data_IF_890652123141
#
_entry.id   IF_890652123141
#
_cell.length_a   1.000
_cell.length_b   1.000
_cell.length_c   1.000
_cell.angle_alpha   90.00
_cell.angle_beta   90.00
_cell.angle_gamma   90.00
#
_symmetry.space_group_name_H-M   'P 1'
#
loop_
_entity.id
_entity.type
_entity.pdbx_description
1 polymer ?
#
# COMPACT_ATOMS: atom_id res chain seq x y z
N UNK A 1 3.92 -43.33 21.01
CA UNK A 1 2.78 -42.92 21.06
C UNK A 1 2.74 -41.51 21.39
N UNK A 2 3.58 -40.61 21.93
CA UNK A 2 3.43 -39.20 21.71
C UNK A 2 3.37 -38.52 20.35
N UNK A 3 4.12 -39.09 19.39
CA UNK A 3 4.11 -38.43 17.98
C UNK A 3 2.63 -38.73 17.32
N UNK A 4 1.73 -39.85 17.35
CA UNK A 4 0.65 -39.89 17.32
C UNK A 4 -0.72 -38.90 17.97
N UNK A 5 -0.42 -38.96 18.99
CA UNK A 5 -1.05 -37.73 20.29
C UNK A 5 -0.96 -35.93 19.38
N UNK A 6 0.50 -35.91 19.20
CA UNK A 6 0.67 -34.84 18.66
C UNK A 6 0.67 -34.43 17.24
N UNK A 7 0.34 -35.28 16.70
CA UNK A 7 -0.08 -35.36 15.62
C UNK A 7 -2.16 -35.06 15.22
N UNK A 8 -2.36 -36.10 16.45
CA UNK A 8 -3.93 -36.06 16.28
C UNK A 8 -4.01 -33.96 17.01
N UNK A 9 -3.51 -33.89 17.83
CA UNK A 9 -3.54 -32.84 18.68
C UNK A 9 -3.24 -31.31 17.59
N UNK A 10 -2.48 -31.72 16.40
CA UNK A 10 -2.29 -31.02 15.45
C UNK A 10 -3.51 -30.75 14.45
N UNK A 11 -3.85 -32.02 14.23
CA UNK A 11 -5.06 -32.46 13.31
C UNK A 11 -6.25 -31.95 13.57
N UNK A 12 -6.93 -31.99 15.05
CA UNK A 12 -7.74 -31.43 15.66
C UNK A 12 -7.87 -29.93 15.64
N UNK A 13 -6.29 -29.47 16.09
CA UNK A 13 -6.32 -27.52 15.93
C UNK A 13 -6.40 -27.49 14.49
N UNK A 14 -6.42 -28.18 13.42
CA UNK A 14 -6.25 -28.26 11.74
C UNK A 14 -7.60 -28.13 11.33
N UNK A 15 -8.29 -28.94 11.64
CA UNK A 15 -10.16 -29.49 11.67
C UNK A 15 -10.45 -28.17 12.30
N UNK A 16 -10.19 -27.16 13.19
CA UNK A 16 -10.71 -26.28 14.03
C UNK A 16 -9.80 -24.99 13.27
N UNK A 17 -9.28 -24.76 12.52
CA UNK A 17 -8.70 -23.82 11.82
C UNK A 17 -9.63 -23.08 11.03
N UNK A 18 -9.58 -21.81 11.19
CA UNK A 18 -10.71 -20.97 10.44
C UNK A 18 -10.51 -20.93 9.31
N UNK A 19 -9.17 -20.91 8.77
CA UNK A 19 -8.70 -20.34 7.38
C UNK A 19 -8.97 -21.92 6.96
N UNK A 20 -8.25 -22.71 7.03
CA UNK A 20 -8.45 -24.33 6.36
C UNK A 20 -10.23 -24.75 6.05
N UNK A 21 -10.81 -24.09 6.52
CA UNK A 21 -12.24 -24.30 6.67
C UNK A 21 -12.92 -23.30 5.10
N UNK A 22 -12.40 -22.20 5.04
CA UNK A 22 -12.43 -21.08 4.00
C UNK A 22 -11.84 -21.59 2.48
N UNK A 23 -10.75 -21.73 2.89
CA UNK A 23 -10.17 -22.47 1.32
C UNK A 23 -10.41 -23.41 0.80
N UNK A 24 -11.72 -24.93 1.99
CA UNK A 24 -12.61 -25.77 1.18
C UNK A 24 -13.86 -25.09 0.58
N UNK A 25 -14.20 -24.04 1.58
CA UNK A 25 -15.70 -23.26 1.31
C UNK A 25 -15.67 -22.50 -0.15
N UNK A 26 -14.86 -22.11 -0.02
CA UNK A 26 -14.28 -21.12 -1.65
C UNK A 26 -14.05 -21.84 -2.59
N UNK A 27 -14.09 -23.31 -2.10
CA UNK A 27 -12.73 -24.23 -3.79
C UNK A 27 -11.72 -23.68 -4.07
N UNK A 28 -10.81 -22.68 -3.23
CA UNK A 28 -9.58 -22.67 -3.61
C UNK A 28 -8.84 -23.19 -4.11
N UNK A 29 -8.00 -23.55 -4.83
CA UNK A 29 -6.53 -24.22 -5.16
C UNK A 29 -5.70 -24.43 -3.79
N UNK A 30 -6.01 -25.59 -3.85
CA UNK A 30 -4.46 -26.22 -2.15
C UNK A 30 -3.75 -26.38 -3.04
N UNK A 31 -1.86 -26.00 -2.76
CA UNK A 31 -1.25 -26.60 -3.31
C UNK A 31 -0.55 -27.76 -2.44
N UNK A 32 -1.25 -28.75 -2.66
CA UNK A 32 -0.45 -30.30 -2.25
C UNK A 32 0.66 -30.76 -2.64
N UNK A 33 1.02 -31.04 -1.46
CA UNK A 33 3.10 -31.06 -1.26
C UNK A 33 2.94 -31.89 0.41
N UNK A 34 4.84 -32.07 0.07
CA UNK A 34 5.27 -32.19 1.22
C UNK A 34 5.57 -30.58 2.01
N UNK A 35 5.46 -30.88 3.58
CA UNK A 35 5.43 -29.58 4.47
C UNK A 35 7.17 -28.89 4.24
N UNK A 36 7.73 -29.56 3.11
CA UNK A 36 9.24 -29.16 3.28
C UNK A 36 9.53 -27.98 2.20
N UNK A 37 8.70 -28.31 1.64
CA UNK A 37 8.74 -27.44 -0.02
C UNK A 37 9.24 -25.74 0.94
N UNK A 38 9.98 -24.84 0.14
CA UNK A 38 10.42 -23.47 0.75
C UNK A 38 8.94 -22.55 0.26
N UNK A 39 8.82 -21.97 1.28
CA UNK A 39 8.10 -20.74 0.69
C UNK A 39 8.19 -19.04 1.00
N UNK A 40 7.82 -18.44 0.78
CA UNK A 40 8.23 -17.00 1.38
C UNK A 40 6.75 -16.24 1.58
N UNK A 41 7.62 -15.06 2.56
CA UNK A 41 6.07 -14.00 2.98
C UNK A 41 6.50 -12.87 3.30
N UNK A 42 6.39 -12.11 2.08
CA UNK A 42 7.38 -10.61 2.14
C UNK A 42 6.01 -9.58 2.56
N UNK A 43 6.43 -9.14 3.88
CA UNK A 43 5.33 -7.61 4.38
C UNK A 43 6.21 -6.62 4.49
N UNK A 44 5.90 -5.76 3.52
CA UNK A 44 6.22 -4.64 3.46
C UNK A 44 5.58 -3.65 4.43
N UNK A 45 6.13 -2.68 5.52
CA UNK A 45 5.45 -1.47 5.99
C UNK A 45 5.87 -0.39 5.25
N UNK A 46 5.14 0.27 4.76
CA UNK A 46 4.75 1.51 3.24
C UNK A 46 5.87 2.53 4.22
N UNK A 47 6.49 3.32 3.66
CA UNK A 47 7.10 4.45 3.94
C UNK A 47 7.95 4.84 5.43
N UNK A 48 8.00 3.58 5.82
CA UNK A 48 8.50 3.46 7.25
C UNK A 48 10.47 3.40 7.78
N UNK A 49 11.01 4.56 7.72
CA UNK A 49 12.29 5.11 7.60
C UNK A 49 13.06 4.48 8.66
N UNK A 50 14.16 3.91 8.68
CA UNK A 50 14.59 3.29 9.82
C UNK A 50 14.97 3.79 11.00
N UNK A 51 15.29 5.37 11.02
CA UNK A 51 14.98 6.19 12.19
C UNK A 51 13.76 5.82 13.15
N UNK A 52 12.75 5.98 12.43
CA UNK A 52 11.22 5.98 12.71
C UNK A 52 11.23 4.93 13.43
N UNK A 53 11.25 3.78 12.61
CA UNK A 53 11.32 2.10 13.25
C UNK A 53 12.32 2.24 14.63
N UNK A 54 13.59 2.30 14.52
CA UNK A 54 14.14 2.66 15.98
C UNK A 54 13.88 3.03 16.97
N UNK A 55 12.78 4.17 16.65
CA UNK A 55 12.11 5.28 17.68
C UNK A 55 10.86 4.28 18.27
N UNK A 56 10.18 3.73 17.18
CA UNK A 56 9.18 2.75 17.14
C UNK A 56 9.44 1.54 18.35
N UNK A 57 10.58 0.85 18.22
CA UNK A 57 11.42 0.10 18.97
C UNK A 57 11.77 0.25 20.65
N UNK A 58 12.14 1.88 20.55
CA UNK A 58 12.55 2.29 21.74
C UNK A 58 11.34 2.36 22.36
N UNK A 59 10.39 3.12 21.77
CA UNK A 59 8.85 3.16 22.61
C UNK A 59 8.29 2.25 22.74
N UNK A 60 8.58 0.98 22.73
CA UNK A 60 7.67 0.07 22.68
C UNK A 60 6.18 -0.39 21.90
N UNK A 61 6.30 0.54 20.76
CA UNK A 61 5.11 0.51 19.82
C UNK A 61 5.23 -0.54 18.81
N UNK A 62 6.46 -1.72 18.68
CA UNK A 62 6.30 -2.68 18.24
C UNK A 62 6.86 -4.08 19.12
N UNK A 63 6.58 -4.45 19.75
CA UNK A 63 6.99 -5.00 20.55
C UNK A 63 6.86 -6.58 20.02
N UNK A 64 6.09 -6.92 19.40
CA UNK A 64 6.48 -8.34 18.60
C UNK A 64 7.37 -7.91 17.90
N UNK A 65 8.17 -7.02 16.93
CA UNK A 65 8.78 -7.28 16.28
C UNK A 65 9.99 -7.05 17.10
N UNK A 66 10.48 -6.43 18.13
CA UNK A 66 11.39 -6.35 19.14
C UNK A 66 11.79 -7.65 19.59
N UNK A 67 10.75 -8.76 20.00
CA UNK A 67 11.18 -9.94 20.48
C UNK A 67 11.56 -11.10 19.36
N UNK A 68 10.93 -10.65 17.90
CA UNK A 68 11.85 -11.23 17.10
C UNK A 68 13.42 -11.15 16.71
N UNK A 69 13.90 -9.51 16.99
CA UNK A 69 14.87 -9.06 16.60
C UNK A 69 15.83 -10.10 18.18
N UNK A 70 15.07 -10.26 19.46
CA UNK A 70 15.68 -10.73 20.64
C UNK A 70 15.86 -11.97 20.39
N UNK A 71 15.06 -12.94 19.98
CA UNK A 71 14.82 -14.25 20.16
C UNK A 71 14.72 -15.33 19.04
N UNK A 72 14.26 -14.93 17.82
CA UNK A 72 13.92 -15.19 16.82
C UNK A 72 14.81 -15.40 15.55
N UNK A 73 16.35 -14.87 16.01
CA UNK A 73 17.70 -14.28 15.25
C UNK A 73 17.31 -13.29 13.86
N UNK A 74 16.34 -12.73 13.72
CA UNK A 74 15.83 -11.37 12.86
C UNK A 74 17.41 -10.64 13.31
N UNK A 75 17.51 -10.37 11.85
CA UNK A 75 18.73 -8.44 12.01
C UNK A 75 17.81 -7.42 11.46
N UNK A 76 18.17 -6.54 12.24
CA UNK A 76 17.74 -5.05 11.55
C UNK A 76 18.79 -4.50 10.43
N UNK A 77 18.90 -4.80 9.03
CA UNK A 77 19.99 -4.08 8.34
C UNK A 77 19.15 -2.85 7.68
N UNK A 78 19.99 -2.07 7.35
CA UNK A 78 19.79 -0.95 6.56
C UNK A 78 19.56 -1.15 5.10
N UNK A 79 18.61 -0.33 4.57
CA UNK A 79 17.83 -0.93 3.29
C UNK A 79 18.15 0.39 2.17
N UNK A 80 18.82 0.34 1.30
CA UNK A 80 18.79 1.90 0.12
C UNK A 80 17.78 1.06 -0.74
N UNK A 81 16.70 2.09 -0.92
CA UNK A 81 15.77 2.06 -1.65
C UNK A 81 15.78 2.17 -2.74
N UNK A 82 16.83 3.08 -3.30
CA UNK A 82 17.49 3.31 -4.89
C UNK A 82 16.41 4.98 -5.00
N UNK A 83 16.79 5.64 -6.44
CA UNK A 83 15.84 6.56 -6.53
C UNK A 83 15.07 6.35 -8.32
N UNK A 84 13.80 6.54 -7.81
CA UNK A 84 13.24 7.48 -6.76
C UNK A 84 12.52 6.35 -5.84
N UNK A 85 13.06 6.31 -4.84
CA UNK A 85 12.69 6.21 -3.49
C UNK A 85 10.63 6.14 -3.14
N UNK A 86 9.94 5.48 -4.33
CA UNK A 86 8.69 5.46 -4.49
C UNK A 86 8.37 4.07 -4.48
N UNK A 87 7.48 3.66 -3.64
CA UNK A 87 6.65 2.74 -3.89
C UNK A 87 6.48 1.70 -5.39
N UNK A 88 6.19 2.26 -6.46
CA UNK A 88 5.55 1.76 -7.75
C UNK A 88 7.38 1.40 -8.07
N UNK A 89 8.73 2.25 -8.03
CA UNK A 89 10.00 2.17 -8.33
C UNK A 89 10.35 0.94 -7.86
N UNK A 90 10.16 0.59 -6.57
CA UNK A 90 10.89 -0.44 -5.57
C UNK A 90 10.82 -1.17 -5.84
N UNK A 91 9.05 -1.92 -5.91
CA UNK A 91 8.04 -3.18 -6.35
C UNK A 91 8.17 -3.25 -8.02
N UNK A 92 8.61 -2.14 -9.00
CA UNK A 92 9.17 -2.79 -10.15
C UNK A 92 10.27 -3.50 -9.93
N UNK A 93 11.46 -3.05 -9.41
CA UNK A 93 12.42 -3.68 -9.41
C UNK A 93 12.12 -5.34 -8.73
N UNK A 94 11.80 -5.28 -7.47
CA UNK A 94 11.80 -6.45 -6.65
C UNK A 94 10.71 -7.79 -7.22
N UNK A 95 9.80 -7.14 -7.92
CA UNK A 95 8.77 -8.05 -8.49
C UNK A 95 9.27 -8.75 -9.95
N UNK A 96 9.60 -7.66 -10.51
CA UNK A 96 10.20 -8.09 -11.87
C UNK A 96 11.55 -7.62 -12.68
N UNK A 97 12.45 -7.31 -11.90
CA UNK A 97 13.48 -6.97 -11.76
C UNK A 97 14.19 -6.15 -12.71
N UNK A 98 13.43 -5.30 -13.03
CA UNK A 98 13.54 -3.91 -13.61
C UNK A 98 14.09 -2.84 -12.96
N UNK A 99 15.30 -2.57 -13.42
CA UNK A 99 15.69 -1.06 -12.55
C UNK A 99 14.50 0.43 -13.16
N UNK A 100 14.94 1.03 -12.47
CA UNK A 100 14.11 2.84 -12.33
C UNK A 100 13.47 2.36 -13.69
N UNK A 101 12.19 1.48 -13.09
CA UNK A 101 11.07 1.42 -14.38
C UNK A 101 9.96 2.61 -14.52
N UNK A 102 9.60 3.07 -13.64
CA UNK A 102 9.36 4.74 -13.68
C UNK A 102 10.10 5.64 -13.07
N UNK A 103 10.28 7.22 -13.45
CA UNK A 103 10.96 8.08 -13.56
C UNK A 103 10.68 9.08 -12.31
N UNK A 104 9.31 8.91 -11.19
CA UNK A 104 8.91 9.48 -10.29
C UNK A 104 7.75 8.80 -9.93
N UNK A 105 6.67 8.87 -8.88
CA UNK A 105 5.64 8.83 -8.22
C UNK A 105 4.30 9.47 -9.56
N UNK A 106 4.58 10.35 -10.33
CA UNK A 106 4.01 11.30 -10.82
C UNK A 106 5.33 11.65 -12.03
N UNK A 107 4.74 11.12 -13.77
CA UNK A 107 5.35 12.00 -14.58
C UNK A 107 4.69 11.88 -15.71
N UNK A 108 5.04 12.67 -16.99
CA UNK A 108 4.99 13.02 -18.11
C UNK A 108 4.62 11.52 -19.00
N UNK A 109 3.63 11.29 -19.46
CA UNK A 109 3.09 9.82 -20.26
C UNK A 109 3.81 10.32 -21.51
N UNK A 110 4.46 9.73 -22.41
CA UNK A 110 5.35 9.87 -23.70
C UNK A 110 4.15 9.77 -24.68
N UNK A 111 3.14 9.57 -24.63
CA UNK A 111 2.09 9.08 -25.97
C UNK A 111 1.09 9.52 -25.24
N UNK A 112 0.47 10.50 -24.71
CA UNK A 112 -0.31 10.71 -24.90
C UNK A 112 -0.11 12.81 -24.17
N UNK A 113 1.28 12.96 -23.69
CA UNK A 113 1.59 14.31 -22.82
C UNK A 113 1.25 14.22 -21.71
N UNK A 114 0.06 14.02 -21.09
CA UNK A 114 -0.01 13.85 -20.10
C UNK A 114 0.51 13.62 -18.50
N UNK A 115 0.19 14.15 -17.27
CA UNK A 115 0.87 13.51 -16.39
C UNK A 115 0.00 12.98 -15.32
N UNK A 116 0.17 11.67 -15.65
CA UNK A 116 0.32 10.65 -15.30
C UNK A 116 1.02 10.38 -13.48
N UNK A 117 -0.08 9.18 -13.01
CA UNK A 117 0.42 8.97 -11.43
C UNK A 117 0.15 7.21 -11.53
N UNK A 118 1.09 6.44 -10.64
CA UNK A 118 1.14 5.41 -10.23
C UNK A 118 0.31 4.74 -9.45
N UNK A 119 -0.54 5.77 -8.98
CA UNK A 119 -2.06 5.44 -8.10
C UNK A 119 -3.56 5.15 -9.45
N UNK A 120 -2.98 5.61 -10.23
CA UNK A 120 -4.07 5.48 -11.41
C UNK A 120 -4.57 3.85 -12.23
N UNK A 121 -5.37 3.33 -12.01
CA UNK A 121 -5.41 2.14 -12.63
C UNK A 121 -4.87 2.01 -14.23
N UNK A 122 -5.26 2.39 -14.87
CA UNK A 122 -4.97 2.37 -16.35
C UNK A 122 -3.24 2.93 -16.34
N UNK A 123 -2.86 3.93 -15.39
CA UNK A 123 -1.56 3.92 -15.56
C UNK A 123 -0.66 2.88 -14.92
N UNK A 124 -1.03 2.34 -13.85
CA UNK A 124 -0.04 1.19 -13.11
C UNK A 124 -0.10 0.16 -13.74
N UNK A 125 -1.41 -0.54 -14.56
CA UNK A 125 -1.56 -1.92 -15.64
C UNK A 125 -0.66 -1.47 -16.83
N UNK A 126 -0.67 -0.07 -17.73
CA UNK A 126 0.15 0.23 -18.82
C UNK A 126 1.66 0.13 -18.29
N UNK A 127 1.83 0.29 -17.66
CA UNK A 127 3.16 0.08 -16.59
C UNK A 127 3.92 -1.13 -16.71
N UNK A 128 2.59 -2.27 -15.47
CA UNK A 128 2.78 -3.76 -15.80
C UNK A 128 2.73 -4.39 -16.97
N UNK A 129 2.41 -3.89 -17.79
CA UNK A 129 2.21 -4.58 -19.13
C UNK A 129 3.44 -4.98 -19.82
N UNK A 130 4.28 -3.48 -19.74
CA UNK A 130 6.04 -2.82 -20.17
C UNK A 130 6.72 -4.33 -19.08
N UNK A 131 6.33 -3.73 -18.09
CA UNK A 131 7.36 -4.64 -17.01
C UNK A 131 7.18 -6.35 -17.08
N UNK A 132 6.00 -6.81 -17.94
CA UNK A 132 5.77 -7.86 -17.87
C UNK A 132 6.55 -8.72 -19.48
N UNK A 133 7.02 -7.64 -20.38
CA UNK A 133 7.44 -8.16 -21.19
C UNK A 133 9.19 -7.81 -21.07
N UNK A 134 9.72 -7.28 -20.64
CA UNK A 134 11.29 -7.12 -19.94
C UNK A 134 11.82 -7.78 -19.42
N UNK A 135 10.48 -8.23 -18.25
CA UNK A 135 11.28 -9.70 -17.14
C UNK A 135 10.83 -10.70 -17.94
N UNK A 136 11.79 -11.56 -17.34
CA UNK A 136 11.99 -12.79 -18.08
C UNK A 136 10.89 -13.63 -16.73
N UNK A 137 10.66 -13.89 -15.69
CA UNK A 137 10.09 -14.50 -14.60
C UNK A 137 9.04 -13.32 -13.61
N UNK A 138 7.95 -13.48 -13.00
CA UNK A 138 7.89 -11.94 -12.11
C UNK A 138 7.90 -12.67 -11.05
N UNK A 139 8.10 -12.36 -9.78
CA UNK A 139 8.73 -12.95 -8.63
C UNK A 139 7.39 -13.45 -7.81
N UNK A 140 6.38 -13.17 -8.13
CA UNK A 140 4.80 -13.48 -7.45
C UNK A 140 4.06 -14.39 -8.84
N UNK A 141 4.33 -15.51 -9.44
CA UNK A 141 4.26 -15.72 -10.54
C UNK A 141 3.06 -16.95 -10.19
N UNK A 142 3.28 -17.10 -9.31
CA UNK A 142 2.50 -18.57 -8.87
C UNK A 142 1.78 -18.06 -7.29
N UNK A 143 2.15 -16.77 -6.93
CA UNK A 143 1.57 -16.17 -5.37
C UNK A 143 0.32 -15.90 -5.42
N UNK A 144 0.98 -14.84 -4.43
CA UNK A 144 -0.38 -13.93 -3.97
C UNK A 144 0.25 -12.21 -3.64
N UNK A 145 -0.16 -11.53 -4.34
CA UNK A 145 -0.46 -10.20 -4.29
C UNK A 145 -1.12 -9.05 -3.26
N UNK A 146 -0.84 -8.62 -2.24
CA UNK A 146 -1.95 -7.50 -1.58
C UNK A 146 -1.43 -6.37 -1.16
N UNK A 147 -2.45 -5.33 -1.64
CA UNK A 147 -2.25 -4.10 -1.39
C UNK A 147 -1.12 -3.45 -2.04
N UNK A 148 -0.64 -3.76 -3.24
CA UNK A 148 0.45 -3.68 -4.06
C UNK A 148 0.39 -2.38 -5.15
N UNK A 149 1.10 -1.64 -5.92
CA UNK A 149 0.67 -0.85 -7.27
C UNK A 149 0.93 -2.07 -8.39
N UNK A 150 1.44 -3.11 -8.42
CA UNK A 150 1.53 -4.26 -9.08
C UNK A 150 0.97 -5.63 -9.03
N UNK A 151 0.33 -6.60 -9.90
CA UNK A 151 0.10 -7.48 -9.12
C UNK A 151 1.08 -9.13 -9.13
N UNK A 152 2.59 -8.45 -9.31
CA UNK A 152 3.14 -8.88 -9.53
C UNK A 152 3.18 -10.65 -10.45
N UNK A 153 2.88 -10.44 -11.49
CA UNK A 153 2.57 -11.47 -12.72
C UNK A 153 2.14 -12.57 -12.64
N UNK A 154 0.55 -12.37 -12.43
CA UNK A 154 -0.14 -13.24 -12.52
C UNK A 154 -0.97 -13.79 -11.10
N UNK A 155 0.08 -13.49 -10.14
CA UNK A 155 -0.07 -13.66 -8.85
C UNK A 155 -1.93 -13.48 -8.17
N UNK A 156 -2.45 -14.39 -7.47
CA UNK A 156 -3.45 -13.93 -6.86
C UNK A 156 -3.54 -12.57 -6.25
N UNK A 157 -4.41 -11.36 -6.82
CA UNK A 157 -3.92 -9.99 -6.82
C UNK A 157 -5.36 -9.28 -5.77
N UNK A 158 -5.32 -8.76 -4.98
CA UNK A 158 -6.21 -8.27 -4.20
C UNK A 158 -5.83 -7.21 -3.43
N UNK A 159 -6.56 -5.82 -4.08
CA UNK A 159 -6.30 -4.09 -3.85
C UNK A 159 -5.25 -3.55 -4.45
N UNK A 160 -4.46 -4.64 -5.74
CA UNK A 160 -4.15 -3.81 -5.99
C UNK A 160 -3.70 -2.44 -6.96
N UNK A 161 -3.62 -1.77 -7.23
CA UNK A 161 -3.45 -0.70 -8.19
C UNK A 161 -3.85 -1.13 -9.86
N UNK A 162 -3.19 -1.77 -10.05
CA UNK A 162 -3.19 -2.70 -11.33
C UNK A 162 -5.00 -2.95 -11.66
N UNK A 163 -5.21 -4.02 -10.80
CA UNK A 163 -6.35 -4.69 -10.57
C UNK A 163 -7.51 -4.59 -9.38
N UNK A 164 -7.26 -3.27 -8.85
CA UNK A 164 -8.86 -2.80 -8.10
C UNK A 164 -9.71 -3.60 -7.01
N UNK A 165 -9.58 -4.03 -5.86
CA UNK A 165 -10.58 -5.11 -5.07
C UNK A 165 -10.25 -6.02 -5.47
N UNK A 166 -11.45 -6.79 -4.71
CA UNK A 166 -11.60 -8.22 -4.79
C UNK A 166 -11.30 -9.47 -5.92
N UNK A 167 -9.95 -10.73 -5.60
CA UNK A 167 -10.00 -11.00 -6.76
C UNK A 167 -10.99 -12.01 -7.19
N UNK A 168 -10.99 -12.26 -8.85
CA UNK A 168 -11.75 -13.10 -9.34
C UNK A 168 -13.08 -14.10 -8.51
N UNK A 169 -12.22 -14.76 -7.60
CA UNK A 169 -12.56 -15.91 -6.95
C UNK A 169 -13.70 -15.08 -5.71
N UNK A 170 -13.69 -14.14 -5.34
CA UNK A 170 -14.13 -13.13 -4.17
C UNK A 170 -14.94 -12.46 -4.65
N UNK A 171 -15.01 -11.74 -5.61
CA UNK A 171 -16.27 -11.35 -6.45
C UNK A 171 -17.44 -12.37 -6.92
N UNK A 172 -16.73 -13.71 -7.11
CA UNK A 172 -17.86 -14.52 -7.70
C UNK A 172 -17.98 -15.77 -5.88
N UNK A 173 -17.94 -14.73 -5.26
CA UNK A 173 -18.36 -16.00 -4.31
C UNK A 173 -19.69 -15.85 -3.36
N UNK A 174 -20.67 -16.75 -3.16
CA UNK A 174 -21.83 -16.32 -2.77
C UNK A 174 -21.93 -15.45 -1.37
N UNK A 175 -22.75 -14.86 -1.42
CA UNK A 175 -23.09 -14.17 -0.41
C UNK A 175 -23.41 -15.28 1.39
N UNK A 176 -23.44 -16.32 1.30
CA UNK A 176 -23.37 -16.85 2.35
C UNK A 176 -22.00 -17.66 2.91
N UNK A 177 -21.24 -17.84 1.94
CA UNK A 177 -19.84 -17.90 1.85
C UNK A 177 -18.87 -16.26 2.50
N UNK A 178 -19.37 -15.63 1.70
CA UNK A 178 -18.93 -13.83 2.58
C UNK A 178 -19.73 -13.69 3.99
N UNK A 179 -20.86 -13.79 4.36
CA UNK A 179 -21.42 -14.24 5.95
C UNK A 179 -20.76 -15.00 6.40
N UNK A 180 -20.22 -16.29 5.72
CA UNK A 180 -19.23 -17.33 6.99
C UNK A 180 -18.23 -16.49 7.36
N UNK A 181 -17.24 -16.04 5.90
CA UNK A 181 -16.37 -15.08 6.24
C UNK A 181 -16.38 -14.22 7.56
N UNK A 182 -17.48 -13.54 7.34
CA UNK A 182 -17.85 -12.25 8.56
C UNK A 182 -18.21 -12.65 9.75
N UNK A 183 -18.68 -14.47 10.14
CA UNK A 183 -18.89 -14.67 11.14
C UNK A 183 -18.00 -15.33 11.57
N UNK A 184 -16.98 -16.13 10.78
CA UNK A 184 -15.79 -16.69 11.12
C UNK A 184 -14.54 -15.94 11.67
N UNK A 185 -14.43 -14.57 11.00
CA UNK A 185 -13.59 -13.41 11.59
C UNK A 185 -14.17 -12.87 12.29
N UNK A 186 -15.46 -12.64 12.85
CA UNK A 186 -16.40 -11.93 13.79
C UNK A 186 -15.67 -11.46 14.90
N UNK A 187 -14.41 -11.80 15.49
CA UNK A 187 -13.58 -10.84 16.61
C UNK A 187 -12.76 -10.14 15.55
N UNK A 188 -12.39 -10.34 13.96
CA UNK A 188 -11.49 -9.07 13.36
C UNK A 188 -12.55 -8.50 12.79
N UNK A 189 -13.90 -8.09 12.80
CA UNK A 189 -14.86 -7.67 12.37
C UNK A 189 -14.93 -6.59 13.20
N UNK A 190 -15.35 -7.27 15.03
CA UNK A 190 -15.38 -6.22 15.76
C UNK A 190 -14.30 -5.76 16.47
N UNK A 191 -13.13 -5.64 16.55
CA UNK A 191 -11.78 -5.30 16.10
C UNK A 191 -11.90 -4.16 14.67
N UNK A 192 -12.22 -4.24 14.00
CA UNK A 192 -12.66 -3.35 13.08
C UNK A 192 -13.78 -2.39 13.58
N UNK A 193 -14.83 -2.60 14.15
CA UNK A 193 -15.54 -1.64 14.33
C UNK A 193 -14.80 -0.71 15.44
N UNK A 194 -14.59 -1.49 16.15
CA UNK A 194 -13.57 -0.71 17.84
C UNK A 194 -12.76 0.36 17.32
N UNK A 195 -12.21 0.00 16.48
CA UNK A 195 -10.77 0.82 15.62
C UNK A 195 -11.48 1.97 15.23
N UNK A 196 -12.49 1.68 14.39
CA UNK A 196 -13.20 2.53 13.71
C UNK A 196 -13.75 3.63 14.40
N UNK A 197 -14.57 3.20 15.76
CA UNK A 197 -15.00 4.27 16.80
C UNK A 197 -13.60 4.89 17.27
N UNK A 198 -12.56 4.26 17.66
CA UNK A 198 -11.39 5.05 18.08
C UNK A 198 -11.03 6.21 17.28
N UNK A 199 -10.42 5.87 16.16
CA UNK A 199 -10.62 6.76 14.97
C UNK A 199 -11.70 7.98 15.03
N UNK A 200 -12.94 7.51 14.80
CA UNK A 200 -14.08 8.57 15.09
C UNK A 200 -13.51 9.35 15.96
N UNK A 201 -13.37 9.07 17.55
CA UNK A 201 -13.52 9.90 18.36
C UNK A 201 -12.04 10.27 18.39
N UNK A 202 -10.80 9.92 17.54
CA UNK A 202 -9.33 10.53 17.70
C UNK A 202 -9.70 11.83 17.00
N UNK A 203 -10.04 12.00 15.22
CA UNK A 203 -11.21 12.90 14.75
C UNK A 203 -11.71 13.83 15.31
N UNK A 204 -12.96 13.43 15.72
CA UNK A 204 -13.51 14.52 16.94
C UNK A 204 -12.68 15.30 17.76
N UNK A 205 -11.48 14.63 18.39
CA UNK A 205 -10.85 15.70 19.40
C UNK A 205 -9.76 16.66 18.70
N UNK A 206 -9.21 15.74 17.20
CA UNK A 206 -8.57 16.31 16.78
C UNK A 206 -9.71 17.88 16.02
N UNK A 207 -10.38 17.11 15.50
CA UNK A 207 -11.63 18.55 15.17
C UNK A 207 -11.50 19.87 16.35
N UNK A 208 -12.13 19.39 17.41
CA UNK A 208 -12.09 20.27 18.75
C UNK A 208 -10.61 21.21 18.18
N UNK A 209 -9.34 20.51 19.05
CA UNK A 209 -7.84 20.74 19.05
C UNK A 209 -7.97 21.69 17.50
N UNK A 210 -8.31 21.31 16.53
CA UNK A 210 -8.42 21.68 15.32
C UNK A 210 -8.89 23.56 14.94
N UNK A 211 -10.16 23.36 15.26
CA UNK A 211 -10.99 25.08 15.65
C UNK A 211 -9.95 25.63 16.33
N UNK A 212 -9.60 25.44 17.41
CA UNK A 212 -8.28 26.30 18.14
C UNK A 212 -7.68 26.51 16.71
N UNK A 213 -7.16 26.09 16.06
CA UNK A 213 -5.07 26.61 15.31
C UNK A 213 -6.07 26.63 13.85
N UNK A 214 -7.19 27.03 13.17
CA UNK A 214 -7.41 27.68 12.33
C UNK A 214 -7.35 26.88 10.68
N UNK A 215 -7.67 25.55 11.25
CA UNK A 215 -7.24 24.86 9.71
C UNK A 215 -8.59 24.68 9.23
N UNK A 216 -8.72 24.13 7.97
CA UNK A 216 -9.33 24.03 6.67
C UNK A 216 -10.71 22.88 7.33
N UNK A 217 -11.55 23.01 8.28
CA UNK A 217 -12.38 22.06 8.55
C UNK A 217 -12.70 20.66 7.61
N UNK A 218 -13.50 21.64 6.34
CA UNK A 218 -14.07 20.81 5.92
C UNK A 218 -13.52 19.74 4.59
N UNK A 219 -11.88 19.78 4.64
CA UNK A 219 -11.23 19.08 3.88
C UNK A 219 -10.77 17.91 4.84
N UNK A 220 -10.40 18.04 6.33
CA UNK A 220 -10.42 16.76 7.30
C UNK A 220 -11.19 15.94 7.25
N UNK A 221 -12.56 16.59 7.75
CA UNK A 221 -13.55 15.84 7.83
C UNK A 221 -13.75 14.49 6.80
N UNK A 222 -14.17 15.32 5.67
CA UNK A 222 -13.86 14.14 3.99
C UNK A 222 -13.00 12.95 3.97
N UNK A 223 -11.92 13.21 4.85
CA UNK A 223 -11.30 12.12 4.40
C UNK A 223 -10.37 11.01 6.08
N UNK A 224 -11.43 11.38 7.06
CA UNK A 224 -11.50 10.21 7.83
C UNK A 224 -11.98 8.91 7.40
N UNK A 225 -12.66 8.97 6.76
CA UNK A 225 -13.56 7.49 6.11
C UNK A 225 -12.91 6.63 5.59
N UNK A 226 -12.21 7.74 4.42
CA UNK A 226 -11.01 6.63 3.71
C UNK A 226 -10.17 6.89 4.15
N UNK A 227 -9.75 7.40 5.07
CA UNK A 227 -8.25 6.75 6.54
C UNK A 227 -8.65 5.53 6.90
N UNK A 228 -10.35 5.75 7.78
CA UNK A 228 -10.10 4.53 8.26
C UNK A 228 -10.37 2.61 7.62
N UNK A 229 -10.93 3.51 6.09
CA UNK A 229 -11.39 2.58 5.68
C UNK A 229 -9.46 1.65 4.25
N UNK A 230 -8.59 2.27 4.50
CA UNK A 230 -7.31 1.86 3.93
C UNK A 230 -6.56 1.56 5.20
N UNK A 231 -6.46 2.38 6.56
CA UNK A 231 -5.37 1.95 6.97
C UNK A 231 -5.92 1.45 8.34
N UNK A 232 -7.33 0.68 8.46
CA UNK A 232 -7.31 -0.43 9.28
C UNK A 232 -8.46 -1.28 8.63
N UNK A 233 -9.12 -1.45 7.88
CA UNK A 233 -10.30 -2.06 7.00
C UNK A 233 -9.23 -3.06 5.89
N UNK A 234 -8.69 -2.33 5.17
CA UNK A 234 -7.90 -3.02 3.69
C UNK A 234 -7.03 -3.84 4.63
N UNK A 235 -5.83 -3.13 5.71
CA UNK A 235 -5.08 -4.28 6.53
C UNK A 235 -5.62 -5.38 6.88
N UNK A 236 -6.49 -5.64 7.58
CA UNK A 236 -7.19 -6.48 8.13
C UNK A 236 -7.84 -7.26 6.79
N UNK A 237 -8.04 -6.86 6.11
CA UNK A 237 -8.49 -7.65 4.60
C UNK A 237 -7.48 -8.35 4.38
N UNK A 238 -5.95 -7.72 4.43
CA UNK A 238 -5.04 -8.25 3.71
C UNK A 238 -4.11 -9.20 4.41
N UNK A 239 -4.64 -8.56 5.96
CA UNK A 239 -4.12 -10.24 6.63
C UNK A 239 -4.82 -11.16 6.91
N UNK A 240 -6.70 -10.92 6.54
CA UNK A 240 -6.93 -12.20 6.46
C UNK A 240 -6.97 -13.42 5.21
N UNK A 241 -6.59 -12.68 4.11
CA UNK A 241 -6.29 -13.19 2.54
C UNK A 241 -5.37 -13.76 2.66
N UNK A 242 -3.66 -13.08 3.21
CA UNK A 242 -2.82 -13.50 3.41
C UNK A 242 -2.24 -14.54 3.82
N UNK A 243 -3.30 -15.02 5.59
CA UNK A 243 -3.51 -16.47 6.06
C UNK A 243 -3.97 -17.41 5.25
N UNK A 244 -4.88 -17.12 4.80
CA UNK A 244 -5.47 -17.86 3.92
C UNK A 244 -4.82 -18.48 2.80
N UNK A 245 -3.94 -17.53 1.96
CA UNK A 245 -3.24 -18.17 1.29
C UNK A 245 -1.54 -19.12 1.64
N UNK A 246 -1.41 -18.20 2.67
CA UNK A 246 -0.14 -18.98 3.75
C UNK A 246 -0.98 -20.60 3.62
N UNK A 247 -2.17 -20.89 4.18
CA UNK A 247 -2.51 -21.85 4.82
C UNK A 247 -2.97 -22.75 3.63
N UNK A 248 -3.12 -22.33 2.17
CA UNK A 248 -3.28 -22.91 1.17
C UNK A 248 -1.79 -23.44 0.32
N UNK A 249 -0.57 -22.98 0.69
CA UNK A 249 0.60 -23.27 0.57
C UNK A 249 1.19 -22.50 -1.11
N UNK A 250 0.78 -21.13 -1.06
CA UNK A 250 1.14 -20.30 -2.08
C UNK A 250 2.82 -20.17 -2.33
N UNK A 251 3.50 -20.32 -2.94
CA UNK A 251 5.06 -20.29 -2.84
C UNK A 251 5.69 -18.85 -2.53
N UNK A 252 4.68 -17.59 -2.99
CA UNK A 252 5.54 -16.31 -2.05
C UNK A 252 4.11 -15.55 -1.99
N UNK A 253 3.95 -14.98 -0.96
CA UNK A 253 3.00 -14.36 -0.46
C UNK A 253 3.62 -12.85 -0.24
N UNK A 254 3.17 -11.64 -1.28
CA UNK A 254 3.40 -10.31 -0.33
C UNK A 254 2.56 -9.64 -0.14
N UNK A 255 2.83 -8.74 0.46
CA UNK A 255 1.77 -8.04 1.41
C UNK A 255 2.16 -6.71 1.78
N UNK A 256 1.75 -5.66 1.61
CA UNK A 256 1.78 -4.38 1.24
C UNK A 256 1.07 -3.71 2.63
N UNK A 257 1.19 -3.28 4.32
CA UNK A 257 1.14 -2.63 5.07
C UNK A 257 1.22 -1.02 4.63
N UNK A 258 0.03 -0.61 4.30
CA UNK A 258 -0.03 1.43 3.94
C UNK A 258 -0.10 1.89 5.00
N UNK A 259 -0.64 1.69 6.37
CA UNK A 259 -1.15 2.04 7.00
C UNK A 259 -0.06 3.35 7.92
N UNK A 260 1.06 3.08 8.08
CA UNK A 260 2.03 4.37 8.71
C UNK A 260 2.85 5.16 7.40
N UNK A 261 2.40 4.64 6.54
CA UNK A 261 3.09 5.92 5.25
C UNK A 261 1.74 6.62 4.75
N UNK A 262 0.29 6.75 4.90
CA UNK A 262 -0.63 7.12 5.20
C UNK A 262 -1.03 8.32 5.83
N UNK A 263 -0.74 7.72 7.53
CA UNK A 263 -0.35 8.70 8.15
C UNK A 263 0.52 9.43 8.12
N UNK A 264 1.58 9.18 8.01
CA UNK A 264 3.01 10.19 7.98
C UNK A 264 3.04 11.06 7.02
N UNK A 265 2.14 10.65 5.98
CA UNK A 265 2.57 11.66 4.61
C UNK A 265 1.16 12.84 5.18
N UNK A 266 0.05 13.04 6.21
CA UNK A 266 -0.14 14.06 6.49
C UNK A 266 0.36 14.72 7.83
N UNK A 267 0.74 13.59 8.42
CA UNK A 267 0.82 14.16 10.25
C UNK A 267 2.52 14.26 10.01
N UNK A 268 3.14 14.30 9.62
CA UNK A 268 4.50 13.72 9.33
C UNK A 268 5.29 12.25 10.11
N UNK A 269 6.14 11.77 9.85
CA UNK A 269 6.86 10.57 10.23
C UNK A 269 7.04 10.17 12.03
N UNK A 270 7.30 11.40 12.60
CA UNK A 270 7.30 11.12 13.93
C UNK A 270 6.15 11.60 14.87
N UNK A 271 5.13 11.65 14.12
CA UNK A 271 3.90 12.18 14.60
C UNK A 271 3.35 10.82 15.57
N UNK A 272 3.18 11.14 16.88
CA UNK A 272 2.18 10.27 17.53
C UNK A 272 1.04 8.96 16.89
N UNK A 273 0.55 9.66 16.26
CA UNK A 273 -0.64 8.95 15.15
C UNK A 273 0.03 7.80 14.38
N UNK A 274 1.67 7.79 13.63
CA UNK A 274 2.18 7.79 12.60
C UNK A 274 2.78 6.17 13.63
N UNK A 275 3.27 6.49 14.86
CA UNK A 275 3.89 5.96 15.49
C UNK A 275 2.71 4.81 16.24
N UNK A 276 1.43 5.05 16.13
CA UNK A 276 0.25 4.76 16.63
C UNK A 276 -0.11 3.37 16.48
N UNK A 277 -0.12 3.79 15.11
CA UNK A 277 -0.42 2.56 13.97
C UNK A 277 0.34 1.66 13.56
N UNK A 278 1.49 1.86 14.05
CA UNK A 278 2.27 0.76 13.77
C UNK A 278 2.43 -0.11 15.12
N UNK A 279 1.38 -0.20 16.14
CA UNK A 279 1.28 -1.16 16.66
C UNK A 279 -0.43 -2.03 16.63
N UNK A 280 -0.59 -1.34 15.32
CA UNK A 280 -1.74 -2.31 14.72
C UNK A 280 -0.63 -3.00 13.64
N UNK A 281 0.11 -2.22 12.87
CA UNK A 281 0.72 -2.92 12.17
C UNK A 281 2.21 -4.60 12.92
N UNK A 282 2.13 -4.28 13.59
CA UNK A 282 3.12 -4.99 14.92
C UNK A 282 2.36 -6.15 14.59
N UNK A 283 1.51 -6.25 15.41
CA UNK A 283 0.05 -7.32 15.49
C UNK A 283 -0.62 -8.04 14.67
N UNK A 284 -0.59 -7.39 12.92
CA UNK A 284 -0.69 -7.72 12.04
C UNK A 284 0.41 -8.46 11.21
N UNK A 285 1.81 -8.01 11.51
CA UNK A 285 2.67 -9.09 11.62
C UNK A 285 2.72 -10.19 12.26
N UNK A 286 2.46 -10.39 13.58
CA UNK A 286 2.19 -10.97 14.67
C UNK A 286 1.33 -12.44 13.99
N UNK A 287 0.39 -12.24 13.51
CA UNK A 287 -0.58 -13.12 12.86
C UNK A 287 0.05 -13.56 11.47
N UNK A 288 0.27 -12.97 10.36
CA UNK A 288 1.31 -13.52 9.81
C UNK A 288 2.37 -14.35 9.73
N UNK A 289 2.95 -13.92 10.85
CA UNK A 289 4.66 -14.87 11.18
C UNK A 289 3.70 -15.97 12.17
N UNK A 290 2.75 -15.85 12.79
CA UNK A 290 2.46 -17.09 13.68
C UNK A 290 1.64 -18.24 12.32
N UNK A 291 0.96 -17.56 11.39
CA UNK A 291 0.27 -18.57 10.25
C UNK A 291 1.53 -19.26 9.19
N UNK A 292 2.65 -18.47 9.02
CA UNK A 292 3.61 -18.98 8.42
C UNK A 292 4.12 -20.09 8.90
N UNK A 293 4.61 -20.28 10.61
CA UNK A 293 5.39 -20.92 10.75
C UNK A 293 4.27 -22.26 11.43
N UNK A 294 2.93 -21.88 11.20
CA UNK A 294 1.88 -23.49 11.46
C UNK A 294 1.80 -23.75 9.82
N UNK A 295 1.92 -23.43 8.85
CA UNK A 295 1.86 -23.83 7.46
C UNK A 295 2.04 -25.06 7.51
N UNK A 296 1.76 -25.97 6.81
CA UNK A 296 2.19 -27.64 6.49
C UNK A 296 2.58 -28.14 5.20
N UNK A 297 1.74 -26.85 4.04
CA UNK A 297 2.33 -27.18 3.29
C UNK A 297 3.83 -26.92 2.59
N UNK A 298 4.44 -25.62 3.19
CA UNK A 298 5.60 -24.88 3.08
C UNK A 298 5.95 -24.87 4.01
N UNK A 299 7.67 -25.12 4.23
CA UNK A 299 7.94 -23.99 5.54
C UNK A 299 8.75 -22.69 4.80
N UNK A 300 7.98 -21.71 5.37
CA UNK A 300 7.95 -20.16 5.41
C UNK A 300 9.42 -19.32 5.52
N UNK A 301 9.64 -18.53 4.48
CA UNK A 301 10.46 -17.55 5.00
C UNK A 301 9.70 -16.07 5.26
N UNK A 302 9.92 -15.64 6.55
CA UNK A 302 9.40 -14.31 6.56
C UNK A 302 10.07 -13.32 6.63
N UNK A 303 9.93 -12.65 5.34
CA UNK A 303 10.78 -11.12 5.37
C UNK A 303 9.95 -10.27 5.70
N UNK A 304 10.59 -9.19 6.53
CA UNK A 304 10.08 -8.26 6.99
C UNK A 304 10.58 -6.33 6.54
N UNK A 305 10.41 -6.17 5.60
CA UNK A 305 11.09 -4.62 5.26
C UNK A 305 10.09 -3.24 4.94
N UNK A 306 10.61 -2.18 4.22
CA UNK A 306 9.76 -1.32 3.96
C UNK A 306 10.65 -0.53 2.76
N UNK A 307 9.85 -0.44 1.68
CA UNK A 307 10.46 -0.09 0.88
C UNK A 307 10.74 1.51 0.23
N UNK A 308 10.77 2.34 1.31
CA UNK A 308 11.07 3.15 1.30
C UNK A 308 10.78 4.12 3.04
N UNK A 309 11.42 5.30 2.77
CA UNK A 309 11.53 6.55 4.34
C UNK A 309 10.89 7.41 4.04
N UNK A 310 10.00 8.17 4.89
CA UNK A 310 9.57 9.73 4.78
C UNK A 310 10.59 10.47 5.63
N UNK A 311 10.35 11.73 5.10
CA UNK A 311 11.05 12.85 5.53
C UNK A 311 9.73 13.77 6.10
N UNK A 312 9.81 14.87 7.08
CA UNK A 312 9.35 16.23 7.49
C UNK A 312 9.71 17.07 6.29
N UNK A 313 8.50 17.36 5.79
CA UNK A 313 8.61 18.41 4.51
C UNK A 313 7.66 19.43 4.46
N UNK A 314 7.64 20.80 4.40
CA UNK A 314 6.64 21.48 4.10
C UNK A 314 6.36 21.75 2.35
N UNK A 315 5.12 21.76 1.87
CA UNK A 315 5.05 21.98 0.90
C UNK A 315 5.69 23.29 0.30
N UNK A 316 5.96 23.46 -1.37
CA UNK A 316 6.34 24.24 -1.66
C UNK A 316 5.88 26.01 -1.51
N UNK A 317 4.34 25.69 -1.96
CA UNK A 317 3.44 27.23 -2.36
C UNK A 317 3.11 27.33 -0.67
N UNK A 318 3.24 26.64 0.36
CA UNK A 318 3.00 27.22 1.72
C UNK A 318 4.29 28.30 1.84
N UNK A 319 5.74 27.48 1.68
CA UNK A 319 7.33 28.29 1.76
C UNK A 319 6.83 29.18 1.18
N UNK A 320 6.70 29.33 0.26
CA UNK A 320 6.65 30.65 -1.25
C UNK A 320 5.71 31.70 -1.07
N UNK A 321 4.34 30.98 -0.90
CA UNK A 321 3.36 31.59 -1.02
C UNK A 321 2.34 31.25 -2.80
N UNK A 322 3.62 30.77 -3.67
CA UNK A 322 2.95 30.56 -4.85
C UNK A 322 3.20 29.11 -5.30
N UNK A 323 2.28 28.51 -6.53
CA UNK A 323 2.87 27.13 -6.74
C UNK A 323 4.16 26.66 -7.51
N UNK A 324 4.88 25.48 -7.10
CA UNK A 324 6.02 25.50 -8.08
C UNK A 324 5.85 25.63 -9.49
N UNK A 325 4.98 25.26 -10.45
CA UNK A 325 4.68 25.52 -11.55
C UNK A 325 4.88 27.07 -11.42
N UNK A 326 4.25 27.45 -11.23
CA UNK A 326 4.35 29.42 -11.46
C UNK A 326 5.88 29.33 -11.39
N UNK A 327 6.91 28.96 -10.65
CA UNK A 327 7.94 29.30 -10.06
C UNK A 327 8.70 29.10 -11.26
N UNK A 328 8.60 27.92 -12.33
CA UNK A 328 8.95 27.11 -12.94
C UNK A 328 8.91 28.29 -13.99
N UNK A 329 7.21 28.75 -14.56
CA UNK A 329 7.17 29.25 -15.85
C UNK A 329 7.80 30.48 -15.94
N UNK A 330 7.47 31.46 -14.18
CA UNK A 330 8.33 32.22 -14.26
C UNK A 330 10.14 33.02 -14.66
N UNK A 331 10.41 31.08 -14.38
CA UNK A 331 12.04 31.02 -14.51
C UNK A 331 12.29 30.81 -16.10
N UNK A 332 11.50 30.73 -17.08
CA UNK A 332 11.66 30.16 -18.29
C UNK A 332 11.26 31.21 -18.77
N UNK A 333 10.05 32.39 -18.44
CA UNK A 333 9.80 33.73 -19.12
C UNK A 333 10.77 34.33 -19.02
N UNK A 334 11.64 34.84 -18.24
CA UNK A 334 12.90 35.01 -17.49
C UNK A 334 13.95 34.58 -18.70
N UNK A 335 13.90 33.52 -19.09
CA UNK A 335 15.07 32.82 -20.33
C UNK A 335 14.21 32.98 -21.77
N UNK A 336 13.26 32.93 -21.50
CA UNK A 336 13.13 32.79 -23.20
C UNK A 336 12.12 34.34 -23.91
N UNK A 337 11.75 35.39 -22.83
CA UNK A 337 11.10 36.32 -23.37
C UNK A 337 9.78 36.09 -23.74
N UNK A 338 8.84 35.67 -24.15
CA UNK A 338 7.57 35.77 -24.39
C UNK A 338 6.88 34.86 -23.58
N UNK A 339 5.77 35.38 -23.43
CA UNK A 339 4.43 34.85 -22.37
C UNK A 339 3.51 33.81 -22.64
N UNK A 340 3.58 33.12 -22.07
CA UNK A 340 2.41 32.10 -21.80
C UNK A 340 1.97 31.65 -20.66
N UNK A 341 0.17 32.16 -20.50
CA UNK A 341 -0.54 32.25 -18.92
C UNK A 341 -0.63 31.26 -17.98
N UNK A 342 -0.68 31.49 -16.96
CA UNK A 342 -0.94 31.09 -15.93
C UNK A 342 -2.57 30.55 -15.81
N UNK A 343 -2.64 29.13 -15.76
CA UNK A 343 -4.04 28.49 -15.21
C UNK A 343 -3.35 27.82 -14.31
N UNK A 344 -4.40 27.47 -13.22
CA UNK A 344 -4.49 26.77 -12.06
C UNK A 344 -5.14 25.44 -12.16
N UNK A 345 -4.42 24.62 -11.60
CA UNK A 345 -5.58 23.24 -11.33
C UNK A 345 -5.11 22.70 -9.76
N UNK A 346 -5.83 22.14 -9.06
CA UNK A 346 -5.88 21.67 -7.56
C UNK A 346 -5.54 20.34 -7.96
N UNK A 347 -4.09 19.85 -7.57
CA UNK A 347 -4.19 18.54 -7.78
C UNK A 347 -4.97 17.47 -6.67
N UNK A 348 -5.82 16.80 -7.39
CA UNK A 348 -6.65 15.67 -6.29
C UNK A 348 -5.62 14.65 -5.48
N UNK A 349 -5.84 14.54 -4.32
CA UNK A 349 -5.48 13.68 -2.96
C UNK A 349 -5.31 12.00 -3.50
N UNK A 350 -3.92 11.65 -2.99
CA UNK A 350 -3.96 10.14 -3.14
C UNK A 350 -4.30 9.43 -2.08
N UNK A 351 -5.11 9.81 -1.03
CA UNK A 351 -5.89 8.99 -0.05
C UNK A 351 -6.91 8.83 -0.70
N UNK A 352 -7.57 9.69 -1.75
CA UNK A 352 -8.49 9.22 -1.98
C UNK A 352 -8.63 8.28 -3.15
N UNK A 353 -7.19 8.52 -4.01
CA UNK A 353 -6.93 7.18 -4.79
C UNK A 353 -6.80 6.13 -4.27
N UNK A 354 -6.33 5.75 -3.15
CA UNK A 354 -6.17 4.71 -2.52
C UNK A 354 -7.39 4.03 -1.26
N UNK A 355 -8.35 5.17 -1.26
CA UNK A 355 -9.17 4.72 -1.20
C UNK A 355 -10.29 3.77 -1.80
N UNK A 356 -9.57 3.82 -3.21
CA UNK A 356 -10.47 3.44 -4.63
C UNK A 356 -10.12 1.86 -5.03
N UNK A 357 -8.78 1.31 -4.02
CA UNK A 357 -8.22 0.03 -4.15
C UNK A 357 -9.64 -0.96 -3.35
N UNK A 358 -10.25 -0.57 -2.62
CA UNK A 358 -10.97 -1.27 -2.47
C UNK A 358 -12.60 -1.92 -3.20
N UNK A 359 -12.67 -0.93 -4.24
CA UNK A 359 -13.54 -1.58 -5.23
C UNK A 359 -15.02 -1.22 -5.30
N UNK A 360 -15.96 -0.98 -6.17
CA UNK A 360 -17.56 -1.14 -5.86
C UNK A 360 -17.79 0.63 -6.65
N UNK A 361 -18.79 0.19 -7.38
CA UNK A 361 -19.62 1.16 -8.36
C UNK A 361 -19.97 2.59 -7.30
N UNK A 362 -20.30 1.84 -6.14
CA UNK A 362 -20.55 3.21 -5.04
C UNK A 362 -19.87 3.85 -4.17
N UNK A 363 -18.46 2.75 -3.91
CA UNK A 363 -17.33 3.67 -2.94
C UNK A 363 -16.82 4.26 -4.78
N UNK A 364 -16.24 4.20 -5.71
CA UNK A 364 -16.00 4.31 -6.88
C UNK A 364 -17.01 6.55 -6.55
N UNK A 365 -18.12 6.30 -6.82
CA UNK A 365 -19.02 7.43 -6.90
C UNK A 365 -18.88 8.26 -5.38
N UNK A 366 -18.64 7.73 -4.89
CA UNK A 366 -18.33 8.44 -3.05
C UNK A 366 -17.41 9.18 -3.27
N UNK A 367 -15.98 8.88 -3.52
CA UNK A 367 -14.62 9.34 -3.85
C UNK A 367 -14.37 9.39 -4.97
N UNK A 368 -14.82 10.43 -5.72
CA UNK A 368 -14.66 10.71 -7.40
C UNK A 368 -14.66 12.25 -7.11
N UNK A 369 -12.84 12.21 -6.94
CA UNK A 369 -12.39 13.46 -7.67
C UNK A 369 -12.80 13.78 -8.93
N UNK A 370 -13.27 14.52 -9.17
CA UNK A 370 -13.85 15.31 -10.38
C UNK A 370 -12.21 15.77 -10.92
N UNK A 371 -11.62 15.14 -11.45
CA UNK A 371 -10.39 14.58 -12.54
C UNK A 371 -11.20 16.10 -13.23
N UNK A 372 -10.82 16.80 -13.24
CA UNK A 372 -11.63 17.89 -14.58
C UNK A 372 -10.18 17.61 -15.71
N UNK A 373 -10.67 17.77 -16.65
CA UNK A 373 -10.51 17.28 -18.09
C UNK A 373 -9.10 18.34 -17.98
N UNK A 374 -7.22 17.60 -18.52
CA UNK A 374 -6.82 18.20 -18.67
C UNK A 374 -7.67 18.12 -20.34
N UNK A 375 -7.25 19.77 -20.35
CA UNK A 375 -7.58 20.10 -21.94
C UNK A 375 -6.41 19.59 -22.40
N UNK A 376 -6.73 19.40 -23.57
CA UNK A 376 -5.66 19.40 -24.47
C UNK A 376 -5.04 20.37 -24.81
N UNK A 377 -3.78 20.89 -23.85
CA UNK A 377 -3.19 22.34 -24.00
C UNK A 377 -1.83 21.79 -24.99
N UNK A 378 -1.83 22.22 -25.90
CA UNK A 378 -0.56 22.86 -27.08
C UNK A 378 1.13 22.32 -26.10
N UNK A 379 1.31 20.84 -27.15
CA UNK A 379 2.27 20.20 -26.77
C UNK A 379 3.88 21.00 -26.58
N UNK A 380 3.35 22.25 -26.80
CA UNK A 380 4.72 23.67 -26.35
C UNK A 380 4.66 24.17 -25.18
N UNK A 381 3.71 23.98 -23.76
CA UNK A 381 3.51 24.04 -22.74
C UNK A 381 4.99 23.59 -21.68
N UNK A 382 5.37 24.11 -20.71
CA UNK A 382 5.94 23.33 -19.60
C UNK A 382 5.25 22.87 -18.71
N UNK A 383 5.09 21.59 -18.66
CA UNK A 383 4.40 20.87 -17.30
C UNK A 383 5.67 20.15 -16.50
N UNK A 384 4.99 20.81 -14.60
CA UNK A 384 5.81 20.50 -13.81
C UNK A 384 5.30 19.02 -13.00
N UNK A 385 6.02 18.09 -12.96
CA UNK A 385 5.38 16.77 -12.37
C UNK A 385 5.99 16.74 -11.08
N UNK A 386 5.89 17.28 -9.91
CA UNK A 386 6.92 17.15 -8.25
C UNK A 386 5.78 16.58 -7.39
N UNK A 387 5.77 15.26 -7.51
CA UNK A 387 5.05 14.44 -6.47
C UNK A 387 5.73 13.18 -6.02
N UNK A 388 6.18 13.19 -4.33
CA UNK A 388 6.90 12.35 -4.30
C UNK A 388 8.71 12.57 -4.17
N UNK A 389 9.99 12.07 -3.93
CA UNK A 389 11.02 12.42 -3.83
C UNK A 389 11.54 12.91 -4.85
N UNK A 390 10.97 12.72 -6.25
CA UNK A 390 11.79 13.20 -7.35
C UNK A 390 10.88 14.14 -8.42
N UNK A 391 10.91 15.15 -8.75
CA UNK A 391 10.19 16.09 -9.15
C UNK A 391 11.04 16.26 -10.84
N UNK A 392 9.71 16.32 -11.86
CA UNK A 392 10.45 16.53 -13.18
C UNK A 392 9.68 17.57 -13.77
N UNK A 393 10.30 18.45 -14.29
CA UNK A 393 9.96 19.60 -15.42
C UNK A 393 10.35 18.76 -16.93
N UNK A 394 9.11 19.13 -17.55
CA UNK A 394 8.83 18.52 -19.21
C UNK A 394 9.12 19.90 -19.83
N UNK A 395 9.66 20.44 -20.74
CA UNK A 395 9.57 21.53 -21.78
C UNK A 395 9.39 20.53 -23.16
N UNK A 396 8.83 21.35 -24.06
CA UNK A 396 7.54 21.20 -25.18
C UNK A 396 8.96 21.08 -26.34
N UNK A 397 9.95 21.80 -26.14
CA UNK A 397 11.32 21.82 -27.30
C UNK A 397 12.63 21.23 -26.06
N UNK A 398 14.06 21.10 -26.87
CA UNK A 398 15.33 21.36 -26.39
C UNK A 398 15.41 22.41 -25.87
N UNK A 399 15.57 22.27 -24.36
CA UNK A 399 16.76 23.50 -23.71
C UNK A 399 17.81 23.61 -25.16
N UNK A 400 18.27 24.07 -25.21
CA UNK A 400 19.50 24.35 -25.84
C UNK A 400 20.31 25.86 -25.39
#
# INVERSE_FOLDING_TARGET
MISRVEVWFRWLRRSLSRSHWFTHLLRLPVSKGSGVRSGLIMIQIDGLAQPQLQQALKRGKMPFLQRLLQRENYKLQAHYSGLPATTPAVQAELFYGVKTAVPAFSFRDRQTGEIVRMLQPDTAAKVEQGLRQQSHAALLQDGSAYSNIYTGGDAESHFCAATMGWGAALRAANPLVLLGLFISNLYSVLRIIGLFFLELGLAIVDFCRGIIKGQDFLSELKFIPARVAVSIVLRELCVIGGKMDISRGLPVVHINLLGYDEQSHRRGPSSLFAHWTLKGIDDSIARLWRSAHRSQWRSYQVWLYSDHGQAKVTPYHVMQGYPLQQAVDASFEKLNSLPAGLQRKVTGSVQTQRARLLGGRKVQRMFSVNISDDQMGADNQIKVAAQGPVGHIYTGLPLS
#
